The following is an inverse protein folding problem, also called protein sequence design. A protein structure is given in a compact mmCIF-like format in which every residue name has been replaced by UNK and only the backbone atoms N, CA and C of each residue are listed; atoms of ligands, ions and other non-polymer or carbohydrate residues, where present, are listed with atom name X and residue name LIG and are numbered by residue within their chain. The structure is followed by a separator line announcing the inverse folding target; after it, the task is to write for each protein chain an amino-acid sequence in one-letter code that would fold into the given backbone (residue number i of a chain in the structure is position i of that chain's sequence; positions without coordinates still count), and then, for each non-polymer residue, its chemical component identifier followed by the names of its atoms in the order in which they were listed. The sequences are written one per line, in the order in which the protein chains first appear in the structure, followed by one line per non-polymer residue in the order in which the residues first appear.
data_IF_792322259474
#
_entry.id   IF_792322259474
#
_cell.length_a   1.000
_cell.length_b   1.000
_cell.length_c   1.000
_cell.angle_alpha   90.00
_cell.angle_beta   90.00
_cell.angle_gamma   90.00
#
_symmetry.space_group_name_H-M   'P 1'
#
loop_
_entity.id
_entity.type
_entity.pdbx_description
1 polymer ?
#
# COMPACT_ATOMS: atom_id res chain seq x y z
N UNK A 1 4.78 15.57 26.22
CA UNK A 1 5.58 14.63 25.03
C UNK A 1 5.42 15.19 23.71
N UNK A 2 4.23 15.10 22.93
CA UNK A 2 3.81 15.60 21.77
C UNK A 2 4.43 17.18 21.57
N UNK A 3 4.66 17.50 22.42
CA UNK A 3 5.41 18.90 22.05
C UNK A 3 7.10 18.81 22.07
N UNK A 4 7.66 17.99 22.81
CA UNK A 4 8.88 17.78 22.39
C UNK A 4 9.17 16.74 21.58
N UNK A 5 8.23 16.47 20.74
CA UNK A 5 8.18 15.71 19.76
C UNK A 5 8.60 14.34 20.21
N UNK A 6 8.64 13.72 21.07
CA UNK A 6 8.61 12.29 21.28
C UNK A 6 7.58 11.61 21.93
N UNK A 7 6.99 10.21 21.51
CA UNK A 7 5.94 9.38 21.86
C UNK A 7 6.78 8.42 22.79
N UNK A 8 6.75 8.43 24.38
CA UNK A 8 7.37 6.92 24.64
C UNK A 8 6.42 5.76 24.76
N UNK A 9 5.88 5.47 24.34
CA UNK A 9 4.44 4.77 24.62
C UNK A 9 4.69 3.94 23.08
N UNK A 10 4.55 4.49 21.77
CA UNK A 10 4.61 4.28 20.44
C UNK A 10 5.38 4.46 19.61
N UNK A 11 6.50 5.64 19.67
CA UNK A 11 7.76 6.14 19.64
C UNK A 11 7.24 6.29 18.19
N UNK A 12 6.07 6.63 17.83
CA UNK A 12 5.49 7.65 16.44
C UNK A 12 6.71 8.54 16.22
N UNK A 13 6.96 8.46 14.75
CA UNK A 13 7.89 9.21 14.15
C UNK A 13 9.00 8.52 13.51
N UNK A 14 9.73 7.22 14.38
CA UNK A 14 10.75 7.30 14.42
C UNK A 14 11.63 6.53 13.31
N UNK A 15 10.27 5.74 12.64
CA UNK A 15 10.56 5.28 11.35
C UNK A 15 10.51 6.10 9.95
N UNK A 16 11.68 5.73 9.32
CA UNK A 16 11.71 6.46 7.87
C UNK A 16 10.20 6.98 7.09
N UNK A 17 9.59 5.65 6.86
CA UNK A 17 7.92 5.93 6.68
C UNK A 17 7.67 6.94 7.44
N UNK A 18 7.48 7.09 8.69
CA UNK A 18 6.71 7.75 9.42
C UNK A 18 6.80 9.18 8.93
N UNK A 19 8.07 9.47 9.17
CA UNK A 19 9.15 10.93 8.75
C UNK A 19 8.43 11.50 7.51
N UNK A 20 8.45 10.68 6.63
CA UNK A 20 8.14 10.89 4.80
C UNK A 20 6.46 10.91 4.91
N UNK A 21 5.68 10.65 5.80
CA UNK A 21 3.77 10.71 5.66
C UNK A 21 3.60 11.98 6.82
N UNK A 22 4.60 12.30 7.80
CA UNK A 22 4.70 13.54 8.58
C UNK A 22 4.35 14.85 7.90
N UNK A 23 3.69 15.62 8.64
CA UNK A 23 3.60 17.12 8.42
C UNK A 23 4.93 18.01 8.63
N UNK A 24 5.67 18.43 7.90
CA UNK A 24 7.06 18.99 7.76
C UNK A 24 6.58 20.59 8.56
N UNK A 25 5.21 21.20 8.33
CA UNK A 25 5.05 22.27 8.66
C UNK A 25 4.78 22.28 10.12
N UNK A 26 4.53 21.32 10.74
CA UNK A 26 4.44 21.16 12.24
C UNK A 26 5.65 21.47 12.80
N UNK A 27 6.21 22.19 12.73
CA UNK A 27 7.65 23.04 13.22
C UNK A 27 8.14 22.51 14.22
N UNK A 28 8.08 20.98 14.19
CA UNK A 28 8.95 20.43 15.40
C UNK A 28 10.21 19.58 14.99
N UNK A 29 10.89 18.79 15.74
CA UNK A 29 11.68 17.68 15.82
C UNK A 29 11.40 16.45 14.79
N UNK A 30 9.75 16.25 15.16
CA UNK A 30 8.92 15.09 14.56
C UNK A 30 7.76 15.81 13.78
N UNK A 31 8.01 15.24 12.51
CA UNK A 31 6.36 15.76 11.61
C UNK A 31 5.47 14.87 12.16
N UNK A 32 5.70 13.83 12.62
CA UNK A 32 4.40 13.36 13.38
C UNK A 32 3.59 13.63 14.59
N UNK A 33 4.39 14.40 15.32
CA UNK A 33 3.93 15.10 16.71
C UNK A 33 3.88 16.18 16.69
N UNK A 34 3.06 17.48 17.26
CA UNK A 34 3.38 18.95 17.42
C UNK A 34 2.56 19.31 18.13
N UNK A 35 2.36 20.42 18.93
CA UNK A 35 1.36 21.26 19.60
C UNK A 35 0.16 21.67 18.53
N UNK A 36 -1.03 21.49 19.57
CA UNK A 36 -2.27 22.49 18.99
C UNK A 36 -2.29 23.52 20.60
N UNK A 37 -2.07 24.49 19.76
CA UNK A 37 -2.15 25.78 20.19
C UNK A 37 -3.17 26.75 19.97
N UNK A 38 -3.60 26.69 19.05
CA UNK A 38 -4.84 27.96 18.51
C UNK A 38 -6.03 26.98 18.50
N UNK A 39 -7.03 27.66 18.91
CA UNK A 39 -8.23 27.15 18.88
C UNK A 39 -8.94 27.74 17.39
N UNK A 40 -10.24 26.83 16.91
CA UNK A 40 -11.19 25.82 17.37
C UNK A 40 -10.55 24.66 17.15
N UNK A 41 -10.15 24.05 17.95
CA UNK A 41 -10.48 22.17 18.24
C UNK A 41 -11.34 21.46 17.61
N UNK A 42 -10.56 20.40 16.73
CA UNK A 42 -11.32 19.61 15.81
C UNK A 42 -11.45 18.16 16.41
N UNK A 43 -11.66 17.19 16.87
CA UNK A 43 -11.79 16.07 17.30
C UNK A 43 -12.94 14.45 15.72
N UNK A 44 -11.83 14.47 15.12
CA UNK A 44 -12.34 12.82 14.37
C UNK A 44 -12.44 11.85 15.19
N UNK A 45 -13.17 10.95 14.94
CA UNK A 45 -13.25 9.22 15.74
C UNK A 45 -12.82 8.65 14.65
N UNK A 46 -11.42 8.26 14.58
CA UNK A 46 -10.94 7.22 13.82
C UNK A 46 -11.23 5.72 14.41
N UNK A 47 -11.84 4.75 12.90
CA UNK A 47 -11.37 3.11 13.30
C UNK A 47 -10.44 2.86 12.45
N UNK A 48 -9.80 1.19 12.76
CA UNK A 48 -9.36 1.14 12.00
C UNK A 48 -10.15 0.14 10.70
N UNK A 49 -9.15 -0.29 9.59
CA UNK A 49 -10.05 -0.69 8.29
C UNK A 49 -8.36 -0.96 7.33
N UNK A 50 -8.73 -1.91 6.77
CA UNK A 50 -7.52 -1.98 5.81
C UNK A 50 -7.90 -1.47 4.64
N UNK A 51 -6.40 -0.93 3.74
CA UNK A 51 -6.21 -0.20 2.79
C UNK A 51 -5.72 -1.37 1.49
N UNK A 52 -5.40 -2.39 2.03
CA UNK A 52 -5.10 -3.42 1.06
C UNK A 52 -4.28 -4.78 1.73
N UNK A 53 -4.17 -5.35 0.86
CA UNK A 53 -4.13 -7.01 1.06
C UNK A 53 -2.94 -7.41 1.13
N UNK A 54 -1.61 -8.09 1.86
CA UNK A 54 -0.83 -8.56 1.23
C UNK A 54 -0.96 -9.70 0.93
N UNK A 55 -1.83 -10.78 1.02
CA UNK A 55 -1.66 -12.29 0.56
C UNK A 55 -2.97 -12.20 -0.17
N UNK A 56 -2.49 -13.13 -1.44
CA UNK A 56 -3.24 -13.12 -2.59
C UNK A 56 -3.41 -14.05 -3.39
N UNK A 57 -4.06 -14.17 -4.51
CA UNK A 57 -3.38 -14.92 -5.49
C UNK A 57 -2.07 -14.83 -6.05
N UNK A 58 -1.39 -16.35 -6.49
CA UNK A 58 0.01 -16.11 -6.53
C UNK A 58 -0.26 -16.27 -8.36
N UNK A 59 0.46 -14.83 -8.76
CA UNK A 59 0.62 -14.58 -10.69
C UNK A 59 2.23 -15.11 -11.18
N UNK A 60 1.97 -14.81 -12.11
CA UNK A 60 3.36 -14.39 -12.82
C UNK A 60 3.34 -13.20 -13.42
N UNK A 61 4.18 -13.05 -14.43
CA UNK A 61 4.76 -11.40 -14.80
C UNK A 61 3.91 -10.92 -15.74
N UNK A 62 2.65 -11.92 -15.93
CA UNK A 62 1.69 -11.17 -16.88
C UNK A 62 0.16 -11.04 -15.77
N UNK A 63 0.19 -11.43 -14.60
CA UNK A 63 -0.71 -11.38 -13.79
C UNK A 63 -2.12 -12.30 -14.30
N UNK A 64 -1.11 -13.75 -14.77
CA UNK A 64 -1.96 -14.90 -14.62
C UNK A 64 -1.61 -15.75 -13.14
N UNK A 65 -2.85 -15.78 -12.94
CA UNK A 65 -2.84 -16.50 -11.69
C UNK A 65 -2.32 -18.38 -11.95
N UNK A 66 -1.37 -18.62 -10.63
CA UNK A 66 -0.85 -20.21 -10.77
C UNK A 66 -1.58 -20.81 -10.27
N UNK A 67 -1.82 -22.09 -10.67
CA UNK A 67 -2.19 -23.17 -9.93
C UNK A 67 -1.35 -23.78 -8.45
N UNK A 68 -1.85 -24.82 -7.74
CA UNK A 68 -0.76 -25.46 -6.84
C UNK A 68 0.31 -25.68 -7.20
N UNK A 69 0.61 -26.08 -9.01
CA UNK A 69 2.00 -26.56 -9.26
C UNK A 69 2.70 -25.96 -9.77
N UNK A 70 2.30 -24.36 -9.81
CA UNK A 70 2.80 -23.13 -9.89
C UNK A 70 2.92 -22.90 -11.80
N UNK A 71 1.69 -24.03 -11.99
CA UNK A 71 1.32 -23.76 -13.62
C UNK A 71 0.62 -22.09 -13.97
N UNK A 72 0.58 -21.71 -14.69
CA UNK A 72 -0.79 -20.32 -15.30
C UNK A 72 -2.21 -21.32 -15.22
N UNK A 73 -3.26 -21.02 -14.91
CA UNK A 73 -3.98 -21.07 -15.13
C UNK A 73 -5.02 -20.41 -16.30
N UNK A 74 -5.09 -21.30 -17.36
CA UNK A 74 -5.84 -20.07 -18.45
C UNK A 74 -6.64 -19.14 -18.58
N UNK A 75 -6.42 -17.83 -18.90
CA UNK A 75 -7.75 -17.22 -19.15
C UNK A 75 -7.80 -16.21 -17.94
N UNK A 76 -7.40 -16.78 -16.15
CA UNK A 76 -7.71 -16.26 -15.21
C UNK A 76 -6.32 -15.43 -14.74
N UNK A 77 -6.61 -14.26 -14.59
CA UNK A 77 -5.92 -12.86 -14.09
C UNK A 77 -6.50 -12.50 -12.60
N UNK A 78 -5.38 -12.30 -11.99
CA UNK A 78 -5.60 -11.26 -10.80
C UNK A 78 -4.70 -10.20 -10.65
N UNK A 79 -5.34 -8.64 -10.18
CA UNK A 79 -4.52 -8.06 -10.11
C UNK A 79 -4.94 -6.93 -8.45
N UNK A 80 -4.27 -6.21 -8.51
CA UNK A 80 -4.41 -5.33 -7.02
C UNK A 80 -4.25 -5.67 -6.34
N UNK A 81 -5.44 -5.83 -5.29
CA UNK A 81 -5.71 -6.54 -3.86
C UNK A 81 -5.83 -8.18 -3.77
N UNK A 82 -6.55 -8.23 -5.19
CA UNK A 82 -6.57 -9.86 -4.89
C UNK A 82 -5.52 -10.77 -5.64
N UNK A 83 -4.32 -10.20 -5.81
CA UNK A 83 -3.27 -10.80 -6.21
C UNK A 83 -2.32 -10.33 -4.60
N UNK A 84 -1.51 -11.26 -5.08
CA UNK A 84 -0.24 -11.21 -3.60
C UNK A 84 0.71 -10.25 -4.35
N UNK A 85 0.90 -9.39 -2.75
CA UNK A 85 1.89 -8.40 -2.71
C UNK A 85 3.05 -8.67 -3.37
N UNK A 86 3.64 -8.03 -4.48
CA UNK A 86 5.30 -8.00 -4.88
C UNK A 86 5.82 -7.02 -3.91
N UNK A 87 5.32 -6.68 -2.88
CA UNK A 87 6.22 -5.73 -2.12
C UNK A 87 6.40 -6.63 -0.33
N UNK A 88 5.85 -7.63 -0.89
CA UNK A 88 6.39 -9.12 0.53
C UNK A 88 5.71 -8.57 2.18
N UNK A 89 4.15 -8.43 1.72
CA UNK A 89 3.29 -7.83 2.80
C UNK A 89 3.57 -6.18 3.41
N UNK A 90 4.54 -5.59 3.26
CA UNK A 90 4.87 -4.15 3.44
C UNK A 90 4.44 -3.29 2.73
N UNK A 91 4.20 -2.52 3.44
CA UNK A 91 3.21 -0.75 3.11
C UNK A 91 4.81 0.30 2.85
N UNK A 92 5.08 0.17 1.57
CA UNK A 92 6.52 0.92 1.69
C UNK A 92 6.17 2.28 1.33
N UNK A 93 5.21 2.59 0.53
CA UNK A 93 5.24 4.19 0.39
C UNK A 93 3.57 4.48 -0.28
N UNK A 94 3.29 5.29 -0.01
CA UNK A 94 1.52 5.42 -0.78
C UNK A 94 1.34 5.60 -2.50
N UNK A 95 0.76 4.68 -2.59
CA UNK A 95 0.30 4.12 -4.49
C UNK A 95 0.63 3.48 -4.78
N UNK A 96 1.39 2.10 -3.34
CA UNK A 96 1.46 0.84 -3.36
C UNK A 96 0.38 0.11 -3.80
N UNK A 97 -0.74 0.22 -3.22
CA UNK A 97 -2.09 -0.44 -3.64
C UNK A 97 -3.01 -0.10 -5.33
N UNK A 98 -3.06 1.21 -5.41
CA UNK A 98 -3.08 1.58 -7.00
C UNK A 98 -2.24 1.34 -8.11
N UNK A 99 -0.86 1.99 -7.67
CA UNK A 99 0.20 2.00 -8.58
C UNK A 99 0.66 0.40 -9.25
N UNK A 100 0.81 -0.82 -8.54
CA UNK A 100 1.05 -2.12 -9.20
C UNK A 100 -0.44 -2.69 -9.52
N UNK A 101 -1.47 -1.86 -9.17
CA UNK A 101 -3.04 -2.77 -9.84
C UNK A 101 -2.67 -2.16 -11.25
N UNK A 102 -2.49 -0.81 -11.43
CA UNK A 102 -2.53 -0.36 -12.59
C UNK A 102 -1.53 -1.25 -13.60
N UNK A 103 -0.18 -1.29 -13.28
CA UNK A 103 0.85 -1.63 -14.02
C UNK A 103 0.42 -3.07 -14.16
N UNK A 104 -0.36 -4.49 -13.37
CA UNK A 104 -0.75 -5.85 -14.07
C UNK A 104 -1.86 -5.90 -14.50
N UNK A 105 -2.54 -4.80 -14.31
CA UNK A 105 -4.27 -4.36 -15.57
C UNK A 105 -3.21 -3.69 -16.66
N UNK A 106 -2.25 -3.82 -16.90
CA UNK A 106 -2.09 -2.89 -17.92
C UNK A 106 -1.37 -4.82 -18.87
N UNK A 107 -0.39 -5.14 -18.06
CA UNK A 107 0.04 -6.28 -18.26
C UNK A 107 -0.87 -7.79 -18.33
N UNK A 108 -1.70 -7.83 -18.07
CA UNK A 108 -3.17 -8.44 -18.23
C UNK A 108 -3.57 -8.51 -18.99
N UNK A 109 -4.15 -7.39 -19.27
CA UNK A 109 -4.79 -7.10 -21.27
C UNK A 109 -3.85 -7.09 -22.06
N UNK A 110 -2.45 -6.77 -22.14
CA UNK A 110 -1.80 -7.09 -22.97
C UNK A 110 -1.66 -8.33 -23.40
N UNK A 111 -1.42 -9.38 -22.52
CA UNK A 111 -1.19 -11.22 -22.32
C UNK A 111 -3.00 -11.13 -23.42
N UNK A 112 -3.84 -11.10 -22.86
CA UNK A 112 -5.35 -11.61 -23.00
C UNK A 112 -5.38 -11.18 -23.91
N UNK A 113 -5.10 -10.12 -24.89
CA UNK A 113 -5.41 -9.86 -26.27
C UNK A 113 -4.39 -10.51 -27.19
N UNK A 114 -2.92 -10.37 -26.67
CA UNK A 114 -1.76 -11.59 -27.58
C UNK A 114 -2.34 -12.87 -27.83
N UNK A 115 -3.22 -13.36 -26.89
CA UNK A 115 -3.99 -14.72 -26.90
C UNK A 115 -5.20 -15.27 -27.67
N UNK A 116 -5.75 -13.74 -27.96
CA UNK A 116 -7.35 -13.87 -28.35
C UNK A 116 -6.45 -13.89 -29.88
N UNK A 117 -4.98 -13.15 -30.24
CA UNK A 117 -5.20 -13.03 -31.41
C UNK A 117 -4.66 -14.33 -32.48
N UNK A 118 -4.39 -15.30 -31.11
CA UNK A 118 -3.55 -16.05 -31.25
C UNK A 118 -4.28 -18.05 -31.75
N UNK A 119 -5.86 -17.79 -31.24
CA UNK A 119 -6.78 -19.01 -31.48
C UNK A 119 -7.71 -18.63 -32.37
#
# INVERSE_FOLDING_TARGET
HAVAGHDPDFQRGVTAYQHNIGDPAAGGKNPNLGPLREAPYFAVRLFPGDIGAATGLRTDANANVLDAAGAPIAGLYAIGNDMHSIMGGVYTAPGITIGPGLVFAYLAARHASARCHRA
#
